data_IF_405553619596
#
_entry.id   IF_405553619596
#
_cell.length_a   1.000
_cell.length_b   1.000
_cell.length_c   1.000
_cell.angle_alpha   90.00
_cell.angle_beta   90.00
_cell.angle_gamma   90.00
#
_symmetry.space_group_name_H-M   'P 1'
#
loop_
_entity.id
_entity.type
_entity.pdbx_description
1 polymer ?
#
# COMPACT_ATOMS: atom_id res chain seq x y z
N UNK A 1 6.07 11.64 -1.38
CA UNK A 1 5.91 11.54 0.30
C UNK A 1 4.83 12.10 0.72
N UNK A 2 3.94 11.21 1.09
CA UNK A 2 3.04 12.00 2.18
C UNK A 2 3.40 11.19 3.69
N UNK A 3 4.27 12.18 4.45
CA UNK A 3 4.26 12.12 5.80
C UNK A 3 3.66 11.10 6.67
N UNK A 4 2.18 11.63 6.20
CA UNK A 4 1.05 10.43 7.32
C UNK A 4 0.78 9.14 6.35
N UNK A 5 1.27 8.87 5.23
CA UNK A 5 1.40 7.71 4.85
C UNK A 5 2.17 6.78 5.93
N UNK A 6 1.54 5.90 6.29
CA UNK A 6 2.44 4.43 7.07
C UNK A 6 1.80 3.32 6.17
N UNK A 7 3.21 2.16 6.70
CA UNK A 7 2.59 1.11 5.89
C UNK A 7 3.09 0.26 7.19
N UNK A 8 2.05 -1.17 7.79
CA UNK A 8 2.43 -2.00 8.71
C UNK A 8 2.56 -3.70 8.35
N UNK A 9 3.31 -4.42 8.23
CA UNK A 9 3.26 -5.39 7.98
C UNK A 9 2.85 -6.54 9.09
N UNK A 10 1.76 -7.56 9.13
CA UNK A 10 1.86 -8.62 10.25
C UNK A 10 2.02 -9.81 9.94
N UNK A 11 2.12 -10.44 11.33
CA UNK A 11 2.25 -11.94 11.21
C UNK A 11 0.95 -12.53 11.30
N UNK A 12 0.34 -12.64 9.94
CA UNK A 12 -0.91 -13.62 9.63
C UNK A 12 -1.92 -12.35 9.21
N UNK A 13 -2.26 -10.98 9.46
CA UNK A 13 -3.24 -10.14 8.47
C UNK A 13 -2.57 -9.74 7.32
N UNK A 14 -1.28 -9.80 6.91
CA UNK A 14 -1.20 -9.13 5.73
C UNK A 14 -0.55 -7.72 6.12
N UNK A 15 -0.62 -6.73 4.82
CA UNK A 15 -0.04 -5.13 4.61
C UNK A 15 -1.45 -4.71 5.29
N UNK A 16 -1.10 -3.47 5.85
CA UNK A 16 -2.17 -2.41 6.33
C UNK A 16 -1.31 -1.47 6.01
N UNK A 17 -2.48 -0.21 5.41
CA UNK A 17 -1.63 1.32 5.03
C UNK A 17 -2.86 2.06 5.92
N UNK A 18 -2.41 3.22 6.92
CA UNK A 18 -2.67 4.09 7.07
C UNK A 18 -2.49 5.13 6.19
N UNK A 19 -3.48 6.70 6.31
CA UNK A 19 -3.14 8.14 5.35
C UNK A 19 -3.24 9.37 6.30
N UNK A 20 -3.18 8.98 7.64
CA UNK A 20 -3.53 10.00 9.19
C UNK A 20 -3.07 9.72 9.66
N UNK A 21 -1.60 9.04 9.86
CA UNK A 21 -0.35 9.10 10.98
C UNK A 21 -0.74 8.16 11.88
N UNK A 22 -1.30 6.85 11.82
CA UNK A 22 -1.66 5.80 11.95
C UNK A 22 -2.86 5.87 13.19
N UNK A 23 -3.91 6.54 12.88
CA UNK A 23 -5.38 6.95 13.41
C UNK A 23 -5.93 5.52 12.53
N UNK A 24 -5.90 5.60 11.75
CA UNK A 24 -6.82 4.48 11.16
C UNK A 24 -6.41 3.79 9.98
N UNK A 25 -6.62 2.59 10.15
CA UNK A 25 -5.72 1.16 9.44
C UNK A 25 -7.02 0.64 8.20
N UNK A 26 -6.49 0.73 6.99
CA UNK A 26 -6.74 -0.60 5.85
C UNK A 26 -6.22 -1.12 5.13
N UNK A 27 -6.79 -2.81 5.16
CA UNK A 27 -6.01 -4.09 4.84
C UNK A 27 -5.62 -3.60 3.05
N UNK A 28 -4.24 -3.21 2.46
CA UNK A 28 -3.99 -3.28 1.07
C UNK A 28 -3.28 -4.75 1.33
N UNK A 29 -4.06 -5.80 0.81
CA UNK A 29 -3.59 -6.82 0.99
C UNK A 29 -4.03 -7.83 -0.83
N UNK A 30 -4.04 -7.00 -1.66
CA UNK A 30 -4.73 -7.67 -3.05
C UNK A 30 -3.05 -8.11 -3.65
N UNK A 31 -3.67 -9.62 -4.32
CA UNK A 31 -2.50 -10.27 -4.79
C UNK A 31 -1.33 -10.62 -3.80
N UNK A 32 -1.56 -10.59 -2.00
CA UNK A 32 -0.64 -11.35 -1.31
C UNK A 32 -1.01 -12.56 -1.29
N UNK A 33 0.05 -13.69 -1.65
CA UNK A 33 -0.39 -15.13 -1.40
C UNK A 33 -0.21 -15.77 0.03
N UNK A 34 0.02 -14.92 0.61
CA UNK A 34 0.58 -15.32 2.40
C UNK A 34 0.05 -13.85 3.39
N UNK A 35 -0.45 -13.91 4.48
CA UNK A 35 -0.28 -13.18 5.03
C UNK A 35 0.74 -12.39 6.46
N UNK A 36 1.64 -13.41 6.10
CA UNK A 36 2.78 -13.27 6.91
C UNK A 36 3.75 -12.44 6.42
N UNK A 37 3.68 -11.12 6.54
CA UNK A 37 4.54 -10.11 6.54
C UNK A 37 5.98 -9.87 7.29
N UNK A 38 7.57 -10.17 6.76
CA UNK A 38 8.64 -10.18 7.73
C UNK A 38 9.39 -8.57 7.36
N UNK A 39 9.39 -8.26 6.61
CA UNK A 39 10.03 -7.38 5.90
C UNK A 39 8.80 -5.74 4.65
N UNK A 40 9.26 -5.22 4.73
CA UNK A 40 8.72 -3.81 4.25
C UNK A 40 9.83 -3.26 3.57
N UNK A 41 9.72 -2.57 2.51
CA UNK A 41 11.01 -2.10 1.99
C UNK A 41 10.18 -0.78 0.87
N UNK A 42 10.43 0.32 0.04
CA UNK A 42 9.59 1.26 -0.32
C UNK A 42 10.94 1.99 -0.88
N UNK A 43 11.19 2.64 -2.39
CA UNK A 43 11.13 3.37 -3.07
C UNK A 43 9.81 4.89 -3.62
N UNK A 44 10.59 5.93 -3.99
CA UNK A 44 9.73 6.97 -4.47
C UNK A 44 8.43 6.41 -5.26
N UNK A 45 7.91 5.23 -5.00
CA UNK A 45 6.79 4.68 -6.10
C UNK A 45 6.00 3.38 -5.65
N UNK A 46 6.77 2.41 -5.15
CA UNK A 46 6.90 1.05 -4.47
C UNK A 46 6.82 0.76 -3.28
N UNK A 47 5.89 -0.38 -2.88
CA UNK A 47 5.91 -0.95 -1.72
C UNK A 47 6.52 -2.49 -1.91
N UNK A 48 7.41 -2.75 -1.37
CA UNK A 48 7.52 -4.34 -1.60
C UNK A 48 7.50 -5.21 0.24
N UNK A 49 6.50 -6.18 0.12
CA UNK A 49 6.43 -6.94 1.32
C UNK A 49 7.65 -8.34 0.78
N UNK A 50 8.01 -8.38 2.08
CA UNK A 50 9.03 -9.82 1.94
C UNK A 50 8.29 -11.12 2.86
N UNK A 51 7.51 -12.06 2.24
CA UNK A 51 6.90 -13.06 2.78
C UNK A 51 7.57 -14.20 2.84
N UNK A 52 7.02 -15.03 3.94
CA UNK A 52 7.94 -16.38 4.94
C UNK A 52 7.91 -17.38 3.61
N UNK A 53 7.14 -17.70 2.77
CA UNK A 53 6.83 -18.15 2.11
C UNK A 53 6.78 -18.43 0.33
N UNK A 54 6.30 -17.07 0.15
CA UNK A 54 5.49 -16.91 -0.89
C UNK A 54 6.68 -15.65 -1.92
N UNK A 55 7.82 -15.55 -1.81
CA UNK A 55 8.43 -14.42 -2.45
C UNK A 55 8.04 -12.90 -2.14
N UNK A 56 8.95 -11.70 -2.68
CA UNK A 56 8.71 -10.42 -2.69
C UNK A 56 7.20 -9.90 -3.48
N UNK A 57 6.61 -9.16 -3.02
CA UNK A 57 5.28 -8.54 -3.64
C UNK A 57 5.49 -7.17 -3.62
N UNK A 58 5.36 -7.00 -4.77
CA UNK A 58 5.06 -5.28 -5.03
C UNK A 58 3.61 -4.59 -5.04
N UNK A 59 3.21 -3.69 -3.94
CA UNK A 59 2.24 -2.96 -4.39
C UNK A 59 2.32 -1.55 -4.52
N UNK A 60 1.62 -0.99 -5.75
CA UNK A 60 1.97 0.35 -6.04
C UNK A 60 1.23 1.30 -5.45
N UNK A 61 2.08 2.55 -4.74
CA UNK A 61 1.32 3.68 -4.24
C UNK A 61 1.30 4.55 -4.93
N UNK A 62 0.49 4.40 -5.77
CA UNK A 62 -0.31 5.73 -7.38
C UNK A 62 -1.02 7.06 -6.07
N UNK A 63 -0.35 8.20 -5.97
CA UNK A 63 -1.79 8.48 -6.07
C UNK A 63 -2.61 9.17 -6.67
N UNK A 64 -3.98 9.09 -6.54
CA UNK A 64 -4.37 8.99 -7.00
C UNK A 64 -4.95 10.45 -8.04
N UNK A 65 -4.36 10.51 -9.23
CA UNK A 65 -4.45 11.84 -10.28
C UNK A 65 -5.82 12.06 -10.76
N UNK A 66 -6.42 12.65 -9.94
CA UNK A 66 -8.14 12.89 -10.30
C UNK A 66 -7.62 14.17 -11.30
N UNK A 67 -7.77 13.48 -12.92
CA UNK A 67 -7.74 14.68 -13.91
C UNK A 67 -8.83 15.88 -13.80
N UNK A 68 -9.32 16.81 -13.98
CA UNK A 68 -10.30 17.20 -13.48
C UNK A 68 -10.70 17.04 -15.33
N UNK A 69 -12.06 16.22 -14.83
CA UNK A 69 -13.43 15.93 -16.65
C UNK A 69 -13.34 17.47 -16.52
N UNK A 70 -12.95 17.78 -17.99
CA UNK A 70 -13.82 18.96 -18.82
C UNK A 70 -14.58 18.51 -19.14
N UNK A 71 -15.97 19.03 -18.98
CA UNK A 71 -17.33 18.59 -19.57
C UNK A 71 -17.23 19.62 -20.36
N UNK A 72 -16.83 19.56 -21.55
CA UNK A 72 -17.49 20.50 -22.52
C UNK A 72 -19.08 20.51 -22.69
N UNK A 73 -19.97 21.61 -22.26
CA UNK A 73 -20.86 22.03 -22.61
C UNK A 73 -21.39 22.26 -23.72
N UNK A 74 -22.46 21.65 -24.61
CA UNK A 74 -22.80 22.56 -25.45
C UNK A 74 -23.60 23.77 -25.08
#
# INVERSE_FOLDING_TARGET
MNPNTLYAGTYGGGVFKSTDGGATWSAVNTGLTTSRVHALAMDSTMLYAGTYYGGTFALQHRAMVYLPMIVHTP
#
